data_IF_171713470288
#
_entry.id   IF_171713470288
#
_cell.length_a   1.000
_cell.length_b   1.000
_cell.length_c   1.000
_cell.angle_alpha   90.00
_cell.angle_beta   90.00
_cell.angle_gamma   90.00
#
_symmetry.space_group_name_H-M   'P 1'
#
loop_
_entity.id
_entity.type
_entity.pdbx_description
1 polymer ?
#
# COMPACT_ATOMS: atom_id res chain seq x y z
N UNK A 1 54.16 -17.73 34.33
CA UNK A 1 53.62 -16.73 33.79
C UNK A 1 52.35 -16.52 33.28
N UNK A 2 51.44 -15.55 34.08
CA UNK A 2 49.88 -15.32 33.53
C UNK A 2 50.04 -13.62 32.99
N UNK A 3 49.95 -13.95 31.36
CA UNK A 3 49.11 -12.84 30.44
C UNK A 3 47.42 -12.71 30.98
N UNK A 4 47.06 -11.54 31.53
CA UNK A 4 46.19 -11.29 31.23
C UNK A 4 46.00 -10.22 29.84
N UNK A 5 45.40 -10.86 28.71
CA UNK A 5 44.99 -9.45 27.98
C UNK A 5 44.06 -8.94 27.78
N UNK A 6 43.53 -7.96 28.46
CA UNK A 6 42.13 -6.86 28.53
C UNK A 6 41.88 -6.39 27.11
N UNK A 7 40.95 -6.94 26.36
CA UNK A 7 40.85 -5.62 25.22
C UNK A 7 39.92 -5.09 25.42
N UNK A 8 40.20 -4.09 25.24
CA UNK A 8 38.89 -2.40 25.79
C UNK A 8 38.59 -1.93 24.06
N UNK A 9 37.12 -2.59 24.50
CA UNK A 9 36.29 -2.47 22.76
C UNK A 9 35.71 -0.80 23.81
N UNK A 10 36.88 0.33 22.43
CA UNK A 10 35.91 1.87 22.30
C UNK A 10 34.78 1.72 21.37
N UNK A 11 33.79 1.70 22.14
CA UNK A 11 32.60 2.37 21.93
C UNK A 11 32.90 3.43 20.65
N UNK A 12 33.18 3.41 19.70
CA UNK A 12 32.95 4.69 18.57
C UNK A 12 31.33 5.14 18.60
N UNK A 13 31.00 6.20 19.39
CA UNK A 13 29.84 6.59 19.10
C UNK A 13 29.76 7.79 17.78
N UNK A 14 29.88 7.46 16.71
CA UNK A 14 29.36 7.96 15.54
C UNK A 14 28.39 8.49 15.67
N UNK A 15 28.17 10.09 16.29
CA UNK A 15 27.74 11.41 16.04
C UNK A 15 27.78 11.67 14.73
N UNK A 16 26.34 10.88 13.76
CA UNK A 16 25.80 11.92 12.79
C UNK A 16 25.53 13.07 12.90
N UNK A 17 26.19 13.55 11.76
CA UNK A 17 25.47 15.14 12.10
C UNK A 17 23.84 15.06 11.95
N UNK A 18 22.81 14.88 12.39
CA UNK A 18 21.94 15.42 12.25
C UNK A 18 21.39 17.47 12.09
N UNK A 19 22.26 17.69 11.16
CA UNK A 19 21.95 19.21 10.21
C UNK A 19 21.26 19.11 8.65
N UNK A 20 20.19 18.77 8.85
CA UNK A 20 19.41 19.50 7.18
C UNK A 20 18.67 20.62 7.80
N UNK A 21 19.23 21.38 7.36
CA UNK A 21 18.69 22.55 8.28
C UNK A 21 17.60 22.89 7.03
N UNK A 22 15.87 23.02 7.63
CA UNK A 22 15.00 23.16 7.41
C UNK A 22 15.09 24.87 7.40
N UNK A 23 15.85 25.77 6.96
CA UNK A 23 15.83 26.83 7.76
C UNK A 23 15.87 27.82 6.31
N UNK A 24 15.01 27.60 5.31
CA UNK A 24 14.99 28.44 4.25
C UNK A 24 13.61 29.10 3.95
N UNK A 25 12.83 28.05 4.32
CA UNK A 25 10.95 28.35 4.40
C UNK A 25 10.81 28.96 5.55
N UNK A 26 10.91 29.30 6.56
CA UNK A 26 10.24 30.06 7.93
C UNK A 26 9.76 31.22 7.55
N UNK A 27 10.20 31.77 6.87
CA UNK A 27 10.36 33.10 6.41
C UNK A 27 9.18 33.66 5.59
N UNK A 28 8.73 32.38 5.13
CA UNK A 28 7.16 32.60 3.95
C UNK A 28 6.12 31.78 4.24
N UNK A 29 5.51 31.88 4.83
CA UNK A 29 4.28 30.76 5.50
C UNK A 29 3.37 30.56 4.43
N UNK A 30 3.48 31.69 3.19
CA UNK A 30 2.86 31.41 1.51
C UNK A 30 3.49 30.09 0.93
N UNK A 31 5.06 30.03 0.85
CA UNK A 31 5.73 28.69 0.38
C UNK A 31 5.42 27.99 1.62
N UNK A 32 5.86 27.72 2.55
CA UNK A 32 5.79 26.40 3.82
C UNK A 32 4.67 26.31 3.40
N UNK A 33 3.13 26.95 3.30
CA UNK A 33 2.21 26.32 3.02
C UNK A 33 2.03 25.42 1.69
N UNK A 34 2.64 25.38 0.43
CA UNK A 34 2.28 25.58 -0.74
C UNK A 34 3.38 24.24 -0.48
N UNK A 35 4.37 24.19 0.32
CA UNK A 35 5.24 23.11 0.71
C UNK A 35 4.65 21.74 1.66
N UNK A 36 3.92 22.44 2.47
CA UNK A 36 2.87 21.64 3.05
C UNK A 36 2.35 20.77 2.15
N UNK A 37 1.38 21.06 1.16
CA UNK A 37 0.31 20.26 0.73
C UNK A 37 0.96 19.65 -0.17
N UNK A 38 1.40 20.13 -1.16
CA UNK A 38 2.16 19.69 -2.48
C UNK A 38 3.28 18.47 -2.42
N UNK A 39 4.36 18.86 -1.35
CA UNK A 39 5.78 18.40 -1.20
C UNK A 39 5.81 17.39 -0.32
N UNK A 40 5.26 17.63 0.78
CA UNK A 40 5.56 16.49 2.13
C UNK A 40 4.47 15.36 1.87
N UNK A 41 5.18 13.99 2.47
CA UNK A 41 4.49 13.37 2.36
C UNK A 41 3.34 13.29 3.55
N UNK A 42 2.18 12.54 3.27
CA UNK A 42 0.98 12.77 4.01
C UNK A 42 1.47 11.93 5.57
N UNK A 43 2.10 10.84 6.28
CA UNK A 43 2.24 11.31 7.38
C UNK A 43 3.28 12.02 7.77
N UNK A 44 4.84 12.48 7.00
CA UNK A 44 4.95 13.59 7.28
C UNK A 44 4.27 14.95 7.87
N UNK A 45 3.32 15.56 6.96
CA UNK A 45 2.14 16.27 6.41
C UNK A 45 1.61 15.85 8.69
N UNK A 46 1.09 14.78 8.86
CA UNK A 46 0.24 14.78 9.83
C UNK A 46 1.10 14.67 11.30
N UNK A 47 2.79 14.71 11.22
CA UNK A 47 3.59 14.69 12.21
C UNK A 47 3.74 16.46 12.76
N UNK A 48 3.32 17.55 11.13
CA UNK A 48 3.49 18.49 11.27
C UNK A 48 2.47 19.01 11.80
N UNK A 49 0.98 18.95 11.87
CA UNK A 49 -0.23 19.03 12.12
C UNK A 49 -0.57 18.24 13.83
N UNK A 50 -0.21 17.69 14.11
CA UNK A 50 0.15 17.09 15.41
C UNK A 50 0.99 18.05 16.05
N UNK A 51 2.27 18.37 16.01
CA UNK A 51 3.12 19.28 16.19
C UNK A 51 2.29 20.78 16.19
N UNK A 52 1.15 21.14 15.29
CA UNK A 52 0.94 22.27 15.36
C UNK A 52 2.06 23.28 14.27
N UNK A 53 2.97 23.16 13.65
CA UNK A 53 3.79 23.39 13.58
C UNK A 53 4.34 23.83 12.15
N UNK A 54 4.56 25.58 11.82
CA UNK A 54 4.31 26.27 12.94
C UNK A 54 2.97 27.29 13.09
N UNK A 55 3.00 27.00 14.66
CA UNK A 55 1.92 27.62 15.05
C UNK A 55 0.98 28.90 14.57
N UNK A 56 1.54 29.94 13.78
CA UNK A 56 0.80 30.82 13.09
C UNK A 56 0.05 30.02 11.78
N UNK A 57 -0.05 28.93 11.34
CA UNK A 57 -0.92 28.38 10.50
C UNK A 57 -1.87 27.88 11.16
N UNK A 58 -3.12 28.16 10.56
CA UNK A 58 -4.51 27.40 10.48
C UNK A 58 -4.25 26.01 10.24
N UNK A 59 -4.57 25.46 11.67
CA UNK A 59 -4.55 24.02 11.77
C UNK A 59 -5.96 23.63 11.93
N UNK A 60 -7.34 24.08 11.91
CA UNK A 60 -8.13 23.56 12.10
C UNK A 60 -9.00 22.56 10.91
N UNK A 61 -9.85 21.38 11.03
CA UNK A 61 -10.19 20.71 10.34
C UNK A 61 -11.25 19.93 10.83
N UNK A 62 -12.41 19.89 10.34
CA UNK A 62 -13.41 19.29 10.10
C UNK A 62 -13.91 17.53 9.66
N UNK A 63 -12.90 17.64 8.79
CA UNK A 63 -11.97 16.85 7.68
C UNK A 63 -13.29 16.36 6.67
N UNK A 64 -13.66 15.35 6.53
CA UNK A 64 -14.40 14.44 5.42
C UNK A 64 -16.32 14.60 5.72
N UNK A 65 -16.35 15.48 6.61
CA UNK A 65 -17.80 16.24 7.23
C UNK A 65 -18.91 16.26 6.21
N UNK A 66 -18.23 17.07 5.47
CA UNK A 66 -19.28 17.66 4.12
C UNK A 66 -18.96 16.14 2.95
N UNK A 67 -17.98 15.04 2.81
CA UNK A 67 -17.99 14.32 1.63
C UNK A 67 -19.36 13.56 2.11
N UNK A 68 -19.34 12.73 1.03
CA UNK A 68 -20.79 11.61 0.72
C UNK A 68 -20.47 10.50 1.86
N UNK A 69 -21.19 9.45 2.33
CA UNK A 69 -21.07 8.95 3.29
C UNK A 69 -19.93 7.74 2.73
N UNK A 70 -19.83 7.16 3.74
CA UNK A 70 -18.61 5.73 3.23
C UNK A 70 -19.32 4.47 3.84
N UNK A 71 -19.81 4.10 2.23
CA UNK A 71 -21.51 3.04 2.15
C UNK A 71 -20.61 1.61 2.79
N UNK A 72 -19.03 1.40 2.53
CA UNK A 72 -18.76 0.38 2.79
C UNK A 72 -17.47 0.26 4.08
N UNK A 73 -18.17 1.23 4.90
CA UNK A 73 -16.46 2.01 5.70
C UNK A 73 -15.46 2.08 5.70
N UNK A 74 -14.86 1.63 4.43
CA UNK A 74 -13.34 1.80 3.97
C UNK A 74 -12.32 2.51 5.31
N UNK A 75 -11.44 2.19 5.74
CA UNK A 75 -10.44 2.97 6.64
C UNK A 75 -9.43 3.60 5.95
N UNK A 76 -9.83 4.90 5.77
CA UNK A 76 -8.71 5.45 4.95
C UNK A 76 -7.10 5.86 6.31
N UNK A 77 -7.68 5.67 7.12
CA UNK A 77 -6.34 5.29 8.17
C UNK A 77 -5.85 4.55 7.85
N UNK A 78 -4.55 4.70 8.46
CA UNK A 78 -3.77 3.16 7.99
C UNK A 78 -3.96 2.24 8.82
N UNK A 79 -3.91 1.11 7.81
CA UNK A 79 -4.58 -0.35 8.12
C UNK A 79 -3.86 -0.98 9.63
N UNK A 80 -4.62 -0.84 10.91
CA UNK A 80 -4.72 -1.41 11.55
C UNK A 80 -5.83 -2.40 12.22
N UNK A 81 -6.13 -3.51 11.25
CA UNK A 81 -6.22 -4.60 11.77
C UNK A 81 -5.72 -5.15 13.21
N UNK A 82 -5.52 -4.74 13.82
CA UNK A 82 -4.83 -5.65 15.05
C UNK A 82 -3.60 -5.89 15.74
N UNK A 83 -2.54 -4.79 14.89
CA UNK A 83 -1.18 -5.22 15.93
C UNK A 83 -1.22 -4.14 16.99
N UNK A 84 -2.22 -4.12 17.81
CA UNK A 84 -1.38 -3.68 19.38
C UNK A 84 -0.51 -4.96 19.46
N UNK A 85 0.96 -4.42 19.61
CA UNK A 85 1.60 -5.78 20.57
C UNK A 85 0.99 -5.65 21.21
N UNK A 86 0.58 -7.26 21.55
CA UNK A 86 0.51 -7.99 23.02
C UNK A 86 1.47 -7.81 23.71
N UNK A 87 1.28 -7.58 24.71
CA UNK A 87 2.01 -8.37 25.90
C UNK A 87 2.17 -9.35 25.90
N UNK A 88 2.92 -9.95 27.21
CA UNK A 88 3.64 -11.62 26.93
C UNK A 88 2.18 -11.48 28.12
N UNK A 89 1.60 -10.90 28.47
CA UNK A 89 0.88 -10.99 29.95
C UNK A 89 -0.55 -10.82 29.49
N UNK A 90 -0.80 -10.32 27.83
CA UNK A 90 -2.52 -10.41 27.65
C UNK A 90 -3.12 -9.81 28.12
N UNK A 91 -2.67 -8.20 28.30
CA UNK A 91 -3.58 -6.92 28.88
C UNK A 91 -3.64 -5.79 28.03
N UNK A 92 -4.16 -5.54 27.58
CA UNK A 92 -4.46 -4.39 26.81
C UNK A 92 -3.63 -3.14 27.23
N UNK A 93 -2.89 -2.45 26.92
CA UNK A 93 -2.53 -0.72 27.25
C UNK A 93 -3.64 -0.03 27.18
N UNK A 94 -3.81 0.56 28.48
CA UNK A 94 -4.55 1.98 28.48
C UNK A 94 -3.90 3.13 27.95
N UNK A 95 -4.04 3.29 26.76
CA UNK A 95 -3.40 4.34 26.02
C UNK A 95 -3.96 5.74 26.47
N UNK A 96 -3.78 6.78 27.47
CA UNK A 96 -4.89 7.80 28.00
C UNK A 96 -5.30 8.58 26.25
N UNK A 97 -6.38 8.55 26.42
CA UNK A 97 -7.65 9.32 25.93
C UNK A 97 -7.65 9.08 24.05
N UNK A 98 -8.74 9.33 23.48
CA UNK A 98 -9.33 9.47 22.59
C UNK A 98 -8.79 9.60 20.86
N UNK A 99 -8.70 7.67 20.47
CA UNK A 99 -9.13 7.41 19.48
C UNK A 99 -10.27 5.80 19.25
N UNK A 100 -11.44 6.66 19.83
CA UNK A 100 -12.70 5.06 19.78
C UNK A 100 -13.57 6.33 19.72
N UNK A 101 -13.86 7.35 18.96
CA UNK A 101 -15.03 7.82 18.29
C UNK A 101 -15.29 7.88 16.92
N UNK A 102 -16.28 7.31 16.85
CA UNK A 102 -17.21 7.43 15.34
C UNK A 102 -16.66 7.18 14.21
N UNK A 103 -16.79 6.77 12.98
CA UNK A 103 -16.45 6.40 12.01
C UNK A 103 -16.43 7.71 11.05
N UNK A 104 -15.42 7.68 9.75
CA UNK A 104 -15.33 8.52 8.75
C UNK A 104 -15.28 9.71 8.08
N UNK A 105 -15.19 10.41 9.28
CA UNK A 105 -14.57 12.14 9.07
C UNK A 105 -13.25 12.58 9.08
N UNK A 106 -12.09 12.07 10.07
CA UNK A 106 -11.01 12.35 10.28
C UNK A 106 -10.16 11.75 9.64
N UNK A 107 -10.51 11.84 8.02
CA UNK A 107 -8.99 10.99 6.82
C UNK A 107 -7.94 12.30 7.03
N UNK A 108 -6.99 11.21 7.16
CA UNK A 108 -5.59 12.61 6.60
C UNK A 108 -6.02 12.98 5.13
N UNK A 109 -6.14 12.68 4.54
CA UNK A 109 -6.16 13.02 3.36
C UNK A 109 -7.31 14.32 3.49
N UNK A 110 -8.27 14.37 3.76
CA UNK A 110 -9.01 16.05 3.84
C UNK A 110 -8.43 16.13 5.13
N UNK A 111 -7.74 16.13 6.42
CA UNK A 111 -7.16 17.06 7.00
C UNK A 111 -6.28 18.06 6.27
N UNK A 112 -5.35 17.64 5.29
CA UNK A 112 -4.69 18.09 4.72
C UNK A 112 -5.42 19.06 3.31
N UNK A 113 -6.48 18.60 3.22
CA UNK A 113 -7.41 19.54 1.95
C UNK A 113 -7.64 21.01 3.17
N UNK A 114 -8.68 20.56 4.09
CA UNK A 114 -8.74 21.54 5.07
C UNK A 114 -7.98 22.39 4.97
N UNK A 115 -6.35 21.96 5.17
CA UNK A 115 -5.54 22.66 5.87
C UNK A 115 -5.36 23.95 4.89
N UNK A 116 -5.38 23.38 3.44
CA UNK A 116 -4.89 23.97 2.15
C UNK A 116 -6.15 25.10 2.24
N UNK A 117 -7.08 24.71 2.34
CA UNK A 117 -8.49 25.53 2.25
C UNK A 117 -7.95 26.68 2.96
N UNK A 118 -7.92 26.74 4.21
CA UNK A 118 -8.19 27.46 5.02
C UNK A 118 -7.44 28.75 5.65
N UNK A 119 -5.61 27.95 4.61
CA UNK A 119 -4.31 28.83 4.85
C UNK A 119 -4.60 29.70 3.36
N UNK A 120 -5.25 28.91 2.51
CA UNK A 120 -5.15 29.53 1.06
C UNK A 120 -6.50 30.79 1.54
N UNK A 121 -7.34 30.36 2.05
CA UNK A 121 -8.35 31.71 2.48
C UNK A 121 -7.63 32.71 2.87
N UNK A 122 -6.73 32.19 4.03
CA UNK A 122 -6.39 33.25 5.02
C UNK A 122 -5.37 34.14 4.38
N UNK A 123 -4.40 33.74 3.63
CA UNK A 123 -3.71 34.05 2.39
C UNK A 123 -4.42 34.90 1.24
N UNK A 124 -5.53 35.43 1.59
CA UNK A 124 -6.34 35.73 0.56
C UNK A 124 -6.13 35.32 -1.22
N UNK A 125 -5.31 34.04 -1.37
CA UNK A 125 -5.28 33.65 -2.93
C UNK A 125 -5.84 32.21 -2.99
N UNK A 126 -7.07 32.31 -2.39
CA UNK A 126 -8.23 30.90 -2.64
C UNK A 126 -8.88 31.18 -4.18
N UNK A 127 -7.59 31.11 -5.47
CA UNK A 127 -8.15 31.29 -6.53
C UNK A 127 -8.82 29.79 -7.11
N UNK A 128 -9.60 29.96 -8.27
CA UNK A 128 -10.19 28.71 -9.49
C UNK A 128 -8.39 27.53 -9.45
N UNK A 129 -7.25 28.28 -9.37
CA UNK A 129 -6.39 27.27 -9.70
C UNK A 129 -5.36 26.66 -8.35
N UNK A 130 -6.03 27.55 -7.16
CA UNK A 130 -5.46 27.12 -6.43
C UNK A 130 -6.05 26.24 -5.87
N UNK A 131 -7.33 26.31 -5.71
CA UNK A 131 -8.30 25.31 -5.33
C UNK A 131 -8.03 23.80 -6.20
N UNK A 132 -8.25 24.12 -7.25
CA UNK A 132 -7.83 23.00 -8.49
C UNK A 132 -6.80 21.99 -7.77
N UNK A 133 -5.62 23.03 -7.97
CA UNK A 133 -4.77 21.53 -6.82
C UNK A 133 -4.73 21.04 -5.61
N UNK A 134 -5.26 21.39 -4.56
CA UNK A 134 -5.45 21.54 -3.39
C UNK A 134 -6.44 20.13 -3.56
N UNK A 135 -7.55 19.97 -4.46
CA UNK A 135 -8.67 19.14 -5.01
C UNK A 135 -7.75 18.02 -5.81
N UNK A 136 -6.86 18.17 -6.19
CA UNK A 136 -6.10 16.60 -7.45
C UNK A 136 -5.29 16.35 -6.20
N UNK A 137 -4.55 17.22 -4.88
CA UNK A 137 -3.69 16.62 -3.86
C UNK A 137 -4.15 15.47 -2.86
N UNK A 138 -5.77 16.07 -2.73
CA UNK A 138 -6.69 15.24 -1.90
C UNK A 138 -6.72 13.68 -2.57
N UNK A 139 -7.03 13.91 -4.14
CA UNK A 139 -7.36 12.61 -4.54
C UNK A 139 -5.64 11.93 -4.33
N UNK A 140 -4.82 12.68 -4.78
CA UNK A 140 -3.44 11.87 -4.40
C UNK A 140 -3.15 11.11 -3.36
N UNK A 141 -3.70 11.61 -1.94
CA UNK A 141 -3.66 11.46 -1.04
C UNK A 141 -4.58 9.95 -0.23
N UNK A 142 -6.01 10.06 -1.04
CA UNK A 142 -6.60 9.14 -0.81
C UNK A 142 -6.48 7.89 -1.49
N UNK A 143 -5.71 8.26 -2.61
CA UNK A 143 -5.20 6.49 -3.72
C UNK A 143 -4.02 6.42 -2.93
N UNK A 144 -3.28 7.14 -2.10
CA UNK A 144 -1.73 6.71 -1.64
C UNK A 144 -2.23 5.75 -0.24
N UNK A 145 -3.74 6.55 0.61
CA UNK A 145 -3.99 5.46 1.18
C UNK A 145 -4.06 4.63 1.04
N UNK A 146 -5.24 4.17 -0.26
CA UNK A 146 -5.87 2.63 -0.69
C UNK A 146 -4.60 1.89 -0.94
N UNK A 147 -3.29 2.31 -1.53
CA UNK A 147 -2.17 1.63 -1.50
C UNK A 147 -1.78 0.16 -0.76
N UNK A 148 -2.21 0.75 0.74
CA UNK A 148 -2.32 -0.16 1.88
C UNK A 148 -2.88 -1.14 2.28
N UNK A 149 -3.80 -0.90 1.20
CA UNK A 149 -5.08 -2.31 0.80
C UNK A 149 -4.80 -3.50 0.18
N UNK A 150 -4.45 -4.70 0.89
CA UNK A 150 -4.03 -5.90 0.25
C UNK A 150 -4.94 -6.66 -0.24
N UNK A 151 -6.30 -6.19 -0.57
CA UNK A 151 -7.32 -7.55 -0.79
C UNK A 151 -7.79 -6.52 -2.04
N UNK A 152 -7.43 -7.40 -3.34
CA UNK A 152 -7.81 -6.39 -4.65
C UNK A 152 -9.20 -5.59 -4.65
N UNK A 153 -10.23 -6.24 -4.57
CA UNK A 153 -11.38 -5.99 -4.47
C UNK A 153 -11.68 -4.52 -3.91
N UNK A 154 -11.33 -4.80 -2.17
CA UNK A 154 -11.05 -3.22 -1.42
C UNK A 154 -10.39 -2.47 -1.98
N UNK A 155 -8.87 -2.67 -2.49
CA UNK A 155 -8.55 -1.86 -3.59
C UNK A 155 -9.36 -0.90 -4.14
N UNK A 156 -10.06 -1.85 -5.08
CA UNK A 156 -10.68 -1.29 -6.23
C UNK A 156 -11.60 -0.21 -5.71
N UNK A 157 -12.74 -0.92 -4.58
CA UNK A 157 -13.76 -0.22 -3.85
C UNK A 157 -13.01 1.21 -3.18
N UNK A 158 -11.79 1.24 -2.47
CA UNK A 158 -11.15 1.99 -1.93
C UNK A 158 -10.41 3.30 -3.14
N UNK A 159 -10.36 2.54 -4.16
CA UNK A 159 -9.67 4.05 -5.18
C UNK A 159 -10.85 4.48 -5.92
N UNK A 160 -12.34 3.80 -5.98
CA UNK A 160 -13.28 4.48 -6.19
C UNK A 160 -14.19 5.11 -5.46
N UNK A 161 -13.86 4.95 -4.29
CA UNK A 161 -14.08 6.56 -3.40
C UNK A 161 -13.81 6.96 -3.45
N UNK A 162 -12.38 6.99 -3.39
CA UNK A 162 -11.35 8.05 -3.52
C UNK A 162 -11.93 9.42 -4.86
N UNK A 163 -12.11 8.61 -5.52
CA UNK A 163 -12.56 9.61 -7.01
C UNK A 163 -14.11 10.07 -6.72
N UNK A 164 -14.82 9.58 -6.13
CA UNK A 164 -16.04 10.22 -5.70
C UNK A 164 -15.90 11.48 -4.73
N UNK A 165 -15.20 11.03 -3.47
CA UNK A 165 -14.41 12.49 -2.81
C UNK A 165 -14.20 13.33 -3.43
N UNK A 166 -13.00 13.25 -4.64
CA UNK A 166 -12.52 14.18 -5.48
C UNK A 166 -13.61 14.84 -6.50
N UNK A 167 -14.41 13.85 -7.04
CA UNK A 167 -15.35 14.31 -7.97
C UNK A 167 -16.41 15.37 -6.86
N UNK A 168 -16.52 15.22 -5.43
CA UNK A 168 -17.28 15.88 -4.78
C UNK A 168 -17.02 17.18 -4.34
N UNK A 169 -15.72 17.44 -4.06
CA UNK A 169 -15.05 18.31 -3.79
C UNK A 169 -14.69 19.30 -4.86
N UNK A 170 -14.29 18.83 -5.87
CA UNK A 170 -14.23 19.12 -7.42
C UNK A 170 -15.46 20.20 -8.11
N UNK A 171 -16.50 19.53 -7.85
CA UNK A 171 -17.93 20.43 -8.47
C UNK A 171 -18.27 21.52 -7.55
N UNK A 172 -18.62 22.45 -8.20
CA UNK A 172 -18.87 23.65 -7.77
C UNK A 172 -20.39 23.80 -7.49
N UNK A 173 -21.05 22.39 -7.21
CA UNK A 173 -22.19 22.26 -6.56
C UNK A 173 -22.53 22.08 -5.50
N UNK A 174 -21.61 20.82 -4.87
CA UNK A 174 -21.50 20.16 -3.51
C UNK A 174 -20.42 20.51 -3.21
N UNK A 175 -19.73 20.54 -3.58
CA UNK A 175 -17.74 20.45 -3.11
C UNK A 175 -18.26 22.12 -2.56
N UNK A 176 -17.46 22.29 -1.58
CA UNK A 176 -16.98 23.52 -0.54
C UNK A 176 -16.07 24.18 -1.73
N UNK A 177 -15.98 25.51 -1.40
CA UNK A 177 -15.29 26.65 -2.72
C UNK A 177 -15.62 27.23 -3.45
N UNK A 178 -16.77 27.29 -3.81
CA UNK A 178 -17.52 28.90 -4.18
C UNK A 178 -17.20 30.38 -3.99
N UNK A 179 -16.39 30.00 -3.27
CA UNK A 179 -15.49 31.43 -2.61
C UNK A 179 -14.57 31.29 -3.52
N UNK A 180 -14.22 30.45 -4.14
CA UNK A 180 -12.74 31.01 -5.17
C UNK A 180 -12.82 32.03 -6.17
N UNK A 181 -12.21 32.90 -5.84
CA UNK A 181 -12.01 33.64 -6.87
C UNK A 181 -11.91 33.25 -8.56
N UNK A 182 -12.68 34.04 -9.53
CA UNK A 182 -11.82 34.01 -10.28
C UNK A 182 -10.42 34.53 -10.79
N UNK A 183 -9.38 34.05 -11.15
CA UNK A 183 -8.21 35.02 -11.49
C UNK A 183 -8.64 35.72 -12.93
N UNK A 184 -9.70 37.05 -12.91
CA UNK A 184 -9.63 37.60 -14.31
C UNK A 184 -8.72 38.15 -15.38
N UNK A 185 -7.76 37.73 -15.91
CA UNK A 185 -6.50 38.71 -16.59
C UNK A 185 -7.24 40.05 -16.67
N UNK A 186 -7.06 41.44 -16.12
CA UNK A 186 -7.61 42.69 -16.74
C UNK A 186 -7.08 43.30 -17.57
N UNK A 187 -5.80 42.48 -18.31
CA UNK A 187 -4.94 43.26 -19.33
C UNK A 187 -5.81 42.88 -20.96
N UNK A 188 -6.75 41.56 -21.28
CA UNK A 188 -6.98 41.59 -21.86
C UNK A 188 -8.35 42.48 -22.40
N UNK A 189 -8.38 43.50 -22.64
CA UNK A 189 -8.97 44.55 -23.49
C UNK A 189 -9.02 44.42 -24.60
N UNK A 190 -10.35 44.60 -25.79
CA UNK A 190 -10.11 44.63 -27.08
C UNK A 190 -9.31 45.28 -28.09
N UNK A 191 -8.93 47.04 -27.29
CA UNK A 191 -7.45 47.15 -27.73
C UNK A 191 -6.28 46.54 -27.89
N UNK A 192 -5.81 45.52 -27.02
CA UNK A 192 -4.81 44.88 -26.81
C UNK A 192 -4.36 43.65 -28.33
N UNK A 193 -6.07 43.17 -28.88
CA UNK A 193 -5.61 42.10 -30.06
C UNK A 193 -4.87 43.14 -31.06
N UNK A 194 -5.41 44.66 -31.45
CA UNK A 194 -4.67 44.99 -32.29
C UNK A 194 -3.61 45.37 -32.12
N UNK A 195 -2.88 45.55 -31.27
CA UNK A 195 -1.48 45.88 -30.62
C UNK A 195 -0.59 44.07 -30.90
N UNK A 196 -1.27 43.39 -30.63
CA UNK A 196 -0.63 41.81 -30.86
C UNK A 196 -0.41 41.31 -32.10
N UNK A 197 -1.68 42.18 -33.22
CA UNK A 197 -1.96 41.74 -34.49
C UNK A 197 -0.23 42.88 -35.47
N UNK A 198 0.01 43.47 -34.69
CA UNK A 198 1.45 44.77 -35.18
C UNK A 198 2.91 44.38 -34.49
N UNK A 199 2.38 43.32 -33.51
CA UNK A 199 3.83 43.33 -32.91
C UNK A 199 3.83 41.71 -33.41
N UNK A 200 3.15 41.25 -33.86
CA UNK A 200 3.42 40.10 -34.86
C UNK A 200 3.72 39.92 -35.97
N UNK A 201 3.92 41.19 -36.79
CA UNK A 201 4.49 41.61 -37.83
C UNK A 201 6.05 41.73 -37.81
N UNK A 202 6.91 42.12 -36.89
CA UNK A 202 8.45 42.25 -36.34
C UNK A 202 9.08 40.95 -35.89
N UNK A 203 8.33 40.04 -34.78
CA UNK A 203 8.67 39.11 -34.61
C UNK A 203 8.78 38.15 -35.19
N UNK A 204 7.59 38.00 -36.35
CA UNK A 204 7.62 36.58 -37.30
C UNK A 204 8.47 36.30 -37.97
N UNK A 205 9.83 36.86 -38.16
CA UNK A 205 11.10 36.47 -39.57
C UNK A 205 12.19 35.66 -37.86
N UNK A 206 12.17 36.48 -36.69
CA UNK A 206 13.31 35.83 -35.70
C UNK A 206 12.70 34.69 -35.11
N UNK A 207 11.49 34.55 -34.99
CA UNK A 207 10.72 33.43 -34.34
C UNK A 207 10.28 32.25 -35.42
N UNK A 208 10.80 32.63 -36.67
CA UNK A 208 10.31 31.41 -37.37
C UNK A 208 11.72 30.75 -37.74
N UNK A 209 13.27 31.54 -37.56
CA UNK A 209 14.26 30.59 -37.47
C UNK A 209 14.25 30.08 -36.21
N UNK A 210 13.85 30.70 -35.43
CA UNK A 210 14.14 29.95 -34.07
C UNK A 210 13.38 28.84 -33.28
N UNK A 211 11.86 29.16 -34.19
CA UNK A 211 11.12 27.97 -33.94
C UNK A 211 11.16 26.83 -35.04
N UNK A 212 12.14 26.65 -36.22
CA UNK A 212 12.97 25.78 -37.28
C UNK A 212 13.67 24.83 -36.21
N UNK A 213 14.50 25.69 -35.82
CA UNK A 213 15.47 24.97 -34.71
C UNK A 213 14.82 24.11 -33.75
N UNK A 214 14.13 24.68 -32.87
CA UNK A 214 12.63 24.23 -31.73
C UNK A 214 12.72 22.91 -32.25
N UNK A 215 11.49 23.12 -33.50
CA UNK A 215 10.95 21.60 -33.91
C UNK A 215 11.78 20.43 -34.35
N UNK A 216 12.72 20.78 -35.25
CA UNK A 216 13.70 20.12 -35.47
C UNK A 216 14.66 19.14 -34.41
N UNK A 217 14.87 20.14 -33.24
CA UNK A 217 15.62 19.87 -31.74
C UNK A 217 14.23 19.02 -31.39
N UNK A 218 13.00 19.50 -31.32
CA UNK A 218 11.70 18.64 -30.53
C UNK A 218 11.09 17.18 -31.15
N UNK A 219 11.77 17.22 -32.42
CA UNK A 219 11.58 16.07 -33.25
C UNK A 219 12.63 14.76 -33.14
N UNK A 220 13.74 15.52 -33.44
CA UNK A 220 15.34 14.79 -32.85
C UNK A 220 14.84 14.24 -31.65
N UNK A 221 14.69 14.53 -30.31
CA UNK A 221 13.91 14.58 -29.03
C UNK A 221 12.47 13.34 -28.89
N UNK A 222 11.92 13.89 -30.03
CA UNK A 222 11.12 12.80 -29.24
C UNK A 222 10.91 11.51 -30.32
N UNK A 223 12.11 11.20 -31.41
CA UNK A 223 12.09 10.21 -31.74
C UNK A 223 13.14 9.58 -31.22
N UNK A 224 14.25 9.81 -30.18
CA UNK A 224 15.01 9.40 -29.73
C UNK A 224 13.94 8.84 -28.33
N UNK A 225 13.07 9.47 -27.53
CA UNK A 225 12.00 9.02 -26.56
C UNK A 225 11.37 7.94 -27.44
N UNK A 226 10.93 8.28 -28.39
CA UNK A 226 10.28 6.82 -28.97
C UNK A 226 11.01 5.60 -29.15
N UNK A 227 12.01 5.80 -29.52
CA UNK A 227 13.35 4.88 -29.71
C UNK A 227 13.31 4.11 -28.24
N UNK A 228 13.87 5.01 -26.95
CA UNK A 228 14.31 4.65 -26.04
C UNK A 228 12.39 3.49 -24.93
N UNK A 229 11.46 4.58 -25.65
CA UNK A 229 10.50 3.90 -25.44
C UNK A 229 10.19 2.41 -25.95
N UNK A 230 10.08 2.37 -26.98
CA UNK A 230 10.17 1.02 -27.99
C UNK A 230 11.48 -0.58 -26.92
N UNK A 231 12.52 0.02 -26.58
CA UNK A 231 13.44 -0.35 -26.22
C UNK A 231 12.75 -1.11 -24.77
N UNK A 232 12.37 0.29 -24.02
CA UNK A 232 11.83 -0.23 -22.76
C UNK A 232 10.73 -1.09 -22.91
N UNK A 233 9.68 -1.21 -23.64
CA UNK A 233 8.84 -1.88 -23.58
C UNK A 233 9.13 -3.61 -24.17
N UNK A 234 10.09 -3.61 -24.87
CA UNK A 234 11.02 -4.91 -25.49
C UNK A 234 11.36 -5.01 -24.57
N UNK A 235 12.51 -4.95 -23.87
CA UNK A 235 12.89 -4.87 -22.31
C UNK A 235 11.90 -5.50 -21.44
N UNK A 236 10.45 -5.03 -20.86
CA UNK A 236 9.76 -5.36 -20.24
C UNK A 236 9.32 -6.63 -20.78
N UNK A 237 8.50 -7.04 -21.84
CA UNK A 237 8.33 -8.14 -22.59
C UNK A 237 8.87 -9.34 -22.42
N UNK A 238 10.47 -9.53 -22.25
CA UNK A 238 11.41 -10.35 -22.24
C UNK A 238 11.42 -10.68 -20.84
N UNK A 239 11.20 -9.50 -20.06
CA UNK A 239 11.40 -9.80 -18.65
C UNK A 239 9.84 -10.88 -18.13
N UNK A 240 8.55 -10.08 -18.50
CA UNK A 240 7.60 -11.02 -18.30
C UNK A 240 6.82 -12.41 -18.66
N UNK A 241 8.38 -12.82 -20.11
CA UNK A 241 8.29 -14.01 -20.37
C UNK A 241 9.14 -14.96 -19.70
N UNK A 242 10.15 -14.23 -19.62
CA UNK A 242 10.99 -15.00 -18.58
C UNK A 242 10.46 -15.21 -17.18
N UNK A 243 9.78 -14.46 -16.70
CA UNK A 243 8.80 -14.85 -15.25
C UNK A 243 7.67 -15.53 -15.52
N UNK A 244 7.25 -15.98 -16.26
CA UNK A 244 6.27 -16.78 -16.61
C UNK A 244 7.01 -17.94 -17.11
N UNK A 245 8.21 -18.46 -17.88
CA UNK A 245 8.62 -19.60 -18.47
C UNK A 245 9.07 -20.37 -16.03
N UNK A 246 9.64 -19.50 -15.34
CA UNK A 246 10.01 -20.05 -14.44
C UNK A 246 8.93 -20.68 -13.20
N UNK A 247 7.71 -19.61 -13.46
CA UNK A 247 6.86 -19.89 -12.73
C UNK A 247 6.30 -21.05 -13.23
N UNK A 248 6.06 -21.29 -14.93
CA UNK A 248 5.96 -22.49 -15.07
C UNK A 248 6.58 -23.88 -15.02
N UNK A 249 7.83 -23.56 -14.86
CA UNK A 249 8.72 -24.71 -14.32
C UNK A 249 8.50 -24.93 -12.54
N UNK A 250 8.64 -23.87 -12.01
CA UNK A 250 8.46 -24.34 -10.45
C UNK A 250 7.05 -25.10 -10.13
N UNK A 251 5.98 -24.71 -10.84
CA UNK A 251 4.49 -25.11 -10.53
C UNK A 251 4.79 -26.81 -11.32
N UNK A 252 5.74 -27.29 -12.50
CA UNK A 252 5.48 -28.96 -12.99
C UNK A 252 6.61 -29.56 -11.89
N UNK A 253 8.27 -28.96 -10.92
CA UNK A 253 8.45 -29.24 -10.29
C UNK A 253 7.57 -29.60 -8.89
N UNK A 254 6.82 -28.86 -8.50
CA UNK A 254 5.88 -28.44 -7.04
C UNK A 254 5.15 -29.78 -7.75
N UNK A 255 4.45 -29.98 -8.58
CA UNK A 255 3.47 -31.19 -9.38
C UNK A 255 4.44 -32.40 -8.99
N UNK A 256 5.41 -32.31 -9.68
CA UNK A 256 6.04 -34.50 -9.52
C UNK A 256 6.71 -34.20 -8.30
N UNK A 257 6.74 -32.95 -7.81
CA UNK A 257 7.19 -33.36 -6.27
C UNK A 257 5.76 -33.79 -5.27
N UNK A 258 4.74 -33.78 -5.60
CA UNK A 258 3.53 -33.95 -5.06
C UNK A 258 3.33 -35.36 -5.04
N UNK A 259 3.34 -35.77 -6.71
CA UNK A 259 3.22 -37.00 -7.19
C UNK A 259 4.03 -38.15 -6.32
N UNK A 260 5.38 -37.99 -6.24
CA UNK A 260 6.54 -38.38 -5.83
C UNK A 260 6.09 -38.86 -4.05
N UNK A 261 5.74 -37.57 -3.77
CA UNK A 261 5.14 -38.04 -2.49
C UNK A 261 3.62 -38.94 -2.33
N UNK A 262 3.05 -38.68 -3.11
CA UNK A 262 1.61 -39.71 -2.95
C UNK A 262 2.12 -41.05 -2.59
N UNK A 263 2.88 -41.27 -4.02
CA UNK A 263 3.00 -42.27 -4.56
C UNK A 263 3.85 -43.43 -3.41
N UNK A 264 4.70 -42.35 -2.69
CA UNK A 264 5.80 -43.36 -1.38
C UNK A 264 4.65 -43.16 -0.48
N UNK A 265 3.58 -42.54 -0.04
CA UNK A 265 2.49 -42.80 0.97
C UNK A 265 1.48 -43.92 0.68
N UNK A 266 1.38 -44.34 -0.43
CA UNK A 266 0.40 -45.16 -1.17
C UNK A 266 0.91 -47.10 -0.30
N UNK A 267 2.68 -46.55 -1.24
CA UNK A 267 3.66 -47.62 -1.08
C UNK A 267 3.35 -48.14 0.67
N UNK A 268 3.48 -47.03 1.72
CA UNK A 268 4.03 -47.19 2.99
C UNK A 268 2.50 -47.67 3.54
N UNK A 269 1.11 -47.21 2.92
CA UNK A 269 0.31 -48.07 3.78
C UNK A 269 0.01 -49.18 3.01
N UNK A 270 0.23 -49.62 1.26
CA UNK A 270 0.36 -50.96 1.64
C UNK A 270 0.82 -51.64 2.51
N UNK A 271 2.33 -51.78 2.60
CA UNK A 271 3.06 -52.47 3.30
C UNK A 271 2.90 -52.80 4.43
N UNK A 272 2.44 -51.66 5.47
CA UNK A 272 1.26 -51.58 6.12
C UNK A 272 0.05 -52.11 6.69
N UNK A 273 -0.68 -52.22 5.71
CA UNK A 273 -1.98 -53.15 5.47
C UNK A 273 -1.63 -54.69 5.10
N UNK A 274 -0.38 -54.87 4.59
CA UNK A 274 0.36 -56.74 4.38
C UNK A 274 0.49 -57.10 6.08
N UNK A 275 1.34 -56.12 6.67
CA UNK A 275 2.06 -56.35 7.83
C UNK A 275 0.96 -56.44 8.87
N UNK A 276 -0.57 -55.74 8.57
CA UNK A 276 -1.74 -55.92 9.81
C UNK A 276 -2.00 -57.37 9.41
N UNK A 277 -2.09 -57.45 7.96
CA UNK A 277 -3.07 -58.43 7.39
C UNK A 277 -2.06 -60.23 7.81
N UNK A 278 -0.73 -59.86 7.51
CA UNK A 278 0.16 -61.17 8.49
C UNK A 278 0.02 -61.48 9.78
N UNK A 279 0.10 -60.41 10.39
CA UNK A 279 -0.03 -60.44 12.55
C UNK A 279 -1.88 -61.39 12.74
N UNK A 280 -2.57 -60.66 11.61
CA UNK A 280 -3.99 -61.45 11.90
C UNK A 280 -3.76 -62.85 11.09
N UNK A 281 -3.44 -63.16 10.40
CA UNK A 281 -2.98 -64.78 10.07
C UNK A 281 -2.70 -65.59 11.07
N UNK A 282 -1.18 -64.57 11.64
CA UNK A 282 -0.60 -65.31 12.54
C UNK A 282 -1.04 -65.24 13.54
N UNK A 283 -2.42 -64.57 14.10
CA UNK A 283 -3.03 -64.45 15.43
C UNK A 283 -4.10 -65.47 15.37
N UNK A 284 -4.48 -66.09 13.93
CA UNK A 284 -5.33 -66.91 13.82
C UNK A 284 -4.96 -68.35 13.91
N UNK A 285 -3.63 -68.75 13.41
CA UNK A 285 -3.13 -69.51 14.00
C UNK A 285 -2.71 -70.32 15.17
N UNK A 286 -2.11 -69.06 15.46
CA UNK A 286 -2.01 -69.21 17.10
C UNK A 286 -3.02 -69.63 17.77
N UNK A 287 -4.38 -68.99 17.62
CA UNK A 287 -5.60 -69.43 18.17
C UNK A 287 -6.36 -70.87 17.77
N UNK A 288 -5.94 -71.13 16.42
CA UNK A 288 -6.41 -72.76 16.31
C UNK A 288 -5.74 -73.86 16.97
N UNK A 289 -4.48 -73.41 17.05
CA UNK A 289 -3.48 -74.16 17.86
C UNK A 289 -4.32 -74.01 19.77
N UNK A 290 -4.12 -73.16 20.01
CA UNK A 290 -5.25 -73.01 21.58
C UNK A 290 -5.93 -73.68 21.37
N UNK A 291 -6.93 -73.45 20.75
CA UNK A 291 -8.34 -74.26 20.36
C UNK A 291 -8.23 -75.65 20.49
N UNK A 292 -7.19 -76.23 19.37
CA UNK A 292 -7.39 -77.73 19.66
C UNK A 292 -6.74 -78.10 20.42
N UNK A 293 -5.53 -77.36 21.23
CA UNK A 293 -4.78 -78.07 22.76
C UNK A 293 -5.70 -78.15 23.57
N UNK A 294 -6.66 -76.78 23.86
CA UNK A 294 -7.73 -76.57 24.88
C UNK A 294 -8.43 -77.89 24.62
N UNK A 295 -9.20 -78.33 23.70
CA UNK A 295 -10.32 -79.30 23.01
C UNK A 295 -9.39 -80.71 23.78
N UNK A 296 -7.90 -81.03 23.21
CA UNK A 296 -7.50 -81.86 23.53
C UNK A 296 -7.24 -82.58 25.25
N UNK A 297 -7.04 -80.78 25.98
CA UNK A 297 -7.20 -81.27 27.48
C UNK A 297 -8.56 -81.19 27.93
N UNK A 298 -9.64 -80.32 27.62
CA UNK A 298 -10.89 -80.49 28.46
C UNK A 298 -12.01 -81.70 27.97
N UNK A 299 -11.42 -81.47 26.84
CA UNK A 299 -12.83 -83.09 26.16
C UNK A 299 -12.58 -84.19 27.31
N UNK A 300 -11.60 -84.76 27.32
CA UNK A 300 -12.03 -85.98 28.39
C UNK A 300 -11.98 -85.94 29.73
N UNK A 301 -11.90 -84.45 30.21
CA UNK A 301 -12.61 -83.96 31.27
C UNK A 301 -13.97 -83.42 31.46
N UNK A 302 -14.47 -83.25 30.33
CA UNK A 302 -15.81 -83.04 30.00
C UNK A 302 -16.84 -83.91 29.22
N UNK A 303 -16.30 -84.70 29.00
CA UNK A 303 -16.72 -86.42 28.54
C UNK A 303 -17.40 -86.84 29.65
N UNK A 304 -18.73 -87.40 30.30
CA UNK A 304 -19.35 -88.43 31.39
C UNK A 304 -17.99 -89.68 30.81
N UNK A 305 -17.67 -90.48 31.99
CA UNK A 305 -17.12 -91.71 32.13
C UNK A 305 -18.47 -92.45 31.91
N UNK A 306 -18.71 -92.53 30.59
CA UNK A 306 -19.84 -93.61 30.35
C UNK A 306 -19.15 -95.16 30.16
N UNK A 307 -18.26 -95.72 30.90
CA UNK A 307 -17.93 -96.68 31.02
C UNK A 307 -18.23 -97.68 32.21
N UNK A 308 -19.42 -98.95 31.54
CA UNK A 308 -20.04 -99.69 32.45
C UNK A 308 -19.56 -100.46 33.83
#
# INVERSE_FOLDING_TARGET
MKLSMVFAFAAGVLAMPTSYSAEPLKNNETALVDYYIFNLTLPEFLAKREAKDPPSLNWTSDGCTTAPANPFNFDFTVGTLSCLPLDLRGRRFTAPVESALTGSNNQPGCQRHDFGYANYRKQGRFEVRGKRRIDEQLLVDLRNQCKKVTHVWSKVGCEGLAEAYFFFYRSNEFGGGHDATRHVNPGLTRMSLKAVREKKGKGKEEKEKEAKEKEAKEEEEKEKEAKEKEEEEEEAKEKEEKEKEAKEEEEKEKEAKEKEAEEKKAEEKEAKEKKAEERKAKRRERWEKFEKSWWRYWVPVLTPLHKK
#
